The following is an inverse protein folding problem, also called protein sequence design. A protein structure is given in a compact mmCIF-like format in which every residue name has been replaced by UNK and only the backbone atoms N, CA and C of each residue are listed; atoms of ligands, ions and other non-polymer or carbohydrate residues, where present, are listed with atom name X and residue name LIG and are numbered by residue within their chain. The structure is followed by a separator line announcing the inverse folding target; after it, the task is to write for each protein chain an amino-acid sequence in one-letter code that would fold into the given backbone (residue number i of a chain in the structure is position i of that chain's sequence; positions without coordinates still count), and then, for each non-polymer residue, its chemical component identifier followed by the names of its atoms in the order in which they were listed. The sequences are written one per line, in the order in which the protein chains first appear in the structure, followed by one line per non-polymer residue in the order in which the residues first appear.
data_IF_552813525347
#
_entry.id   IF_552813525347
#
_cell.length_a   1.000
_cell.length_b   1.000
_cell.length_c   1.000
_cell.angle_alpha   90.00
_cell.angle_beta   90.00
_cell.angle_gamma   90.00
#
_symmetry.space_group_name_H-M   'P 1'
#
loop_
_entity.id
_entity.type
_entity.pdbx_description
1 polymer ?
#
# COMPACT_ATOMS: atom_id res chain seq x y z
N UNK A 1 -14.59 -15.56 38.80
CA UNK A 1 -14.04 -16.83 38.37
C UNK A 1 -14.70 -16.64 37.16
N UNK A 2 -14.89 -15.23 36.51
CA UNK A 2 -15.92 -14.96 35.13
C UNK A 2 -14.40 -14.48 34.51
N UNK A 3 -13.93 -13.74 34.87
CA UNK A 3 -12.55 -12.66 34.04
C UNK A 3 -11.82 -13.45 33.64
N UNK A 4 -11.17 -14.71 34.38
CA UNK A 4 -10.55 -15.66 33.66
C UNK A 4 -10.70 -16.52 32.38
N UNK A 5 -12.12 -16.73 32.42
CA UNK A 5 -12.57 -17.74 31.32
C UNK A 5 -12.77 -16.41 30.09
N UNK A 6 -13.25 -14.78 30.05
CA UNK A 6 -12.98 -13.95 29.14
C UNK A 6 -11.91 -13.98 28.66
N UNK A 7 -10.43 -13.64 29.73
CA UNK A 7 -9.24 -12.99 28.93
C UNK A 7 -9.10 -14.63 28.67
N UNK A 8 -8.73 -15.57 28.43
CA UNK A 8 -8.65 -17.08 27.51
C UNK A 8 -9.34 -17.01 26.42
N UNK A 9 -11.11 -16.77 26.60
CA UNK A 9 -11.49 -16.65 24.87
C UNK A 9 -10.84 -15.65 24.26
N UNK A 10 -10.77 -14.38 24.72
CA UNK A 10 -10.34 -13.62 24.30
C UNK A 10 -8.39 -13.73 23.46
N UNK A 11 -7.55 -14.35 24.08
CA UNK A 11 -6.80 -15.06 23.39
C UNK A 11 -6.63 -16.36 22.38
N UNK A 12 -7.52 -16.70 22.83
CA UNK A 12 -7.68 -18.07 21.56
C UNK A 12 -7.96 -16.97 20.52
N UNK A 13 -8.90 -16.38 20.20
CA UNK A 13 -9.51 -15.49 18.96
C UNK A 13 -8.38 -14.70 18.43
N UNK A 14 -7.61 -14.04 19.56
CA UNK A 14 -6.63 -13.38 19.04
C UNK A 14 -5.41 -14.55 18.42
N UNK A 15 -4.99 -15.51 18.90
CA UNK A 15 -4.43 -16.18 18.29
C UNK A 15 -4.74 -17.02 16.87
N UNK A 16 -6.26 -17.02 16.65
CA UNK A 16 -6.83 -17.58 15.58
C UNK A 16 -6.56 -16.42 14.53
N UNK A 17 -6.79 -15.52 14.67
CA UNK A 17 -6.59 -14.18 13.77
C UNK A 17 -5.22 -13.81 13.01
N UNK A 18 -4.22 -14.47 14.32
CA UNK A 18 -2.90 -14.04 13.64
C UNK A 18 -2.38 -15.15 13.07
N UNK A 19 -3.27 -16.66 13.40
CA UNK A 19 -2.02 -17.48 12.57
C UNK A 19 -2.98 -17.67 11.32
N UNK A 20 -4.13 -17.04 11.33
CA UNK A 20 -5.17 -16.75 9.58
C UNK A 20 -4.60 -16.13 9.38
N UNK A 21 -3.60 -14.79 9.39
CA UNK A 21 -3.03 -14.18 8.54
C UNK A 21 -1.52 -14.55 8.15
N UNK A 22 -1.26 -15.49 8.89
CA UNK A 22 0.57 -16.43 8.20
C UNK A 22 1.36 -16.03 9.56
N UNK A 23 1.06 -15.57 10.61
CA UNK A 23 1.62 -15.93 11.54
C UNK A 23 1.99 -17.26 12.81
N UNK A 24 2.86 -17.39 13.19
CA UNK A 24 3.32 -18.55 13.80
C UNK A 24 3.79 -18.12 15.49
N UNK A 25 3.17 -18.41 16.49
CA UNK A 25 3.52 -17.94 17.67
C UNK A 25 4.26 -19.42 18.37
N UNK A 26 5.52 -18.83 18.77
CA UNK A 26 6.55 -19.60 19.20
C UNK A 26 7.81 -19.25 19.41
N UNK A 27 8.60 -19.00 20.57
CA UNK A 27 7.73 -17.89 21.70
C UNK A 27 7.29 -16.42 21.71
N UNK A 28 7.44 -16.06 20.35
CA UNK A 28 7.80 -14.86 19.87
C UNK A 28 6.72 -15.10 18.26
N UNK A 29 5.90 -13.85 18.38
CA UNK A 29 5.29 -13.67 17.10
C UNK A 29 6.07 -13.80 15.94
N UNK A 30 5.82 -14.39 14.38
CA UNK A 30 6.63 -14.36 13.72
C UNK A 30 5.80 -14.73 12.70
N UNK A 31 5.86 -14.36 10.80
CA UNK A 31 5.55 -14.78 10.11
C UNK A 31 5.96 -16.41 10.05
N UNK A 32 4.77 -16.86 9.39
CA UNK A 32 5.58 -18.66 8.95
C UNK A 32 6.74 -18.92 8.35
N UNK A 33 7.43 -18.00 7.28
CA UNK A 33 8.42 -18.24 6.81
C UNK A 33 9.21 -17.13 6.42
N UNK A 34 10.71 -17.05 6.45
CA UNK A 34 11.13 -15.64 6.21
C UNK A 34 12.02 -15.36 4.76
N UNK A 35 10.68 -15.28 3.75
CA UNK A 35 10.78 -15.02 2.49
C UNK A 35 9.87 -13.87 2.25
N UNK A 36 9.88 -13.18 1.01
CA UNK A 36 9.01 -12.08 0.65
C UNK A 36 7.42 -12.36 0.60
N UNK A 37 7.28 -13.58 0.01
CA UNK A 37 5.84 -14.18 -0.21
C UNK A 37 5.37 -14.45 1.65
N UNK A 38 5.44 -14.81 2.03
CA UNK A 38 5.13 -14.74 3.88
C UNK A 38 4.78 -13.52 4.03
N UNK A 39 5.89 -12.45 3.95
CA UNK A 39 5.39 -11.20 4.41
C UNK A 39 4.55 -10.22 3.67
N UNK A 40 4.51 -10.47 2.60
CA UNK A 40 3.17 -9.81 1.30
C UNK A 40 1.47 -10.50 2.23
N UNK A 41 2.15 -11.79 2.33
CA UNK A 41 0.66 -12.76 2.85
C UNK A 41 0.27 -12.35 4.04
N UNK A 42 0.95 -11.99 5.38
CA UNK A 42 0.75 -10.79 6.12
C UNK A 42 0.37 -10.05 6.09
N UNK A 43 0.56 -9.29 5.35
CA UNK A 43 -0.21 -7.74 4.97
C UNK A 43 -1.16 -7.53 3.80
N UNK A 44 -1.61 -9.16 3.60
CA UNK A 44 -2.72 -9.11 2.24
C UNK A 44 -4.06 -7.72 3.19
N UNK A 45 -3.97 -8.95 4.53
CA UNK A 45 -5.49 -8.64 5.45
C UNK A 45 -5.54 -6.83 5.61
N UNK A 46 -4.78 -6.28 5.91
CA UNK A 46 -4.53 -5.32 6.29
C UNK A 46 -4.39 -4.23 5.04
N UNK A 47 -3.76 -4.58 4.01
CA UNK A 47 -4.11 -4.22 2.85
C UNK A 47 -5.51 -3.78 1.77
N UNK A 48 -6.11 -5.17 2.52
CA UNK A 48 -7.56 -4.93 2.16
C UNK A 48 -8.30 -4.26 2.82
N UNK A 49 -8.19 -4.09 4.23
CA UNK A 49 -8.67 -2.91 5.15
C UNK A 49 -8.32 -1.91 4.45
N UNK A 50 -7.40 -1.68 4.25
CA UNK A 50 -6.81 0.09 3.60
C UNK A 50 -7.71 0.46 2.11
N UNK A 51 -7.97 -0.85 1.69
CA UNK A 51 -8.68 -0.83 0.12
C UNK A 51 -9.94 -0.31 0.39
N UNK A 52 -10.55 -1.19 1.39
CA UNK A 52 -12.04 -0.94 1.26
C UNK A 52 -12.36 0.37 2.34
N UNK A 53 -11.24 0.59 3.35
CA UNK A 53 -11.52 1.99 3.75
C UNK A 53 -11.29 3.25 2.59
N UNK A 54 -10.83 2.91 1.72
CA UNK A 54 -10.21 4.45 0.52
C UNK A 54 -11.13 3.76 -0.69
N UNK A 55 -11.77 3.04 -0.37
CA UNK A 55 -12.63 2.52 -2.38
C UNK A 55 -13.49 3.48 -2.79
N UNK A 56 -14.53 4.80 -2.23
CA UNK A 56 -14.64 5.47 -2.70
C UNK A 56 -13.74 6.60 -3.39
N UNK A 57 -12.97 6.89 -2.61
CA UNK A 57 -11.30 7.75 -3.32
C UNK A 57 -10.77 7.10 -4.05
N UNK A 58 -10.58 5.58 -4.41
CA UNK A 58 -9.77 5.50 -5.43
C UNK A 58 -10.84 4.98 -6.43
N UNK A 59 -11.80 5.04 -6.62
CA UNK A 59 -12.88 4.89 -7.61
C UNK A 59 -13.75 6.35 -8.31
N UNK A 60 -13.42 7.53 -7.46
CA UNK A 60 -13.23 8.81 -7.71
C UNK A 60 -12.42 9.25 -8.69
N UNK A 61 -10.75 8.48 -8.51
CA UNK A 61 -9.81 9.37 -9.59
C UNK A 61 -9.42 7.91 -10.35
N UNK A 62 -10.10 6.54 -10.14
CA UNK A 62 -9.72 5.66 -11.34
C UNK A 62 -9.31 6.08 -12.69
N UNK A 63 -10.46 7.06 -13.48
CA UNK A 63 -9.89 7.85 -14.98
C UNK A 63 -8.34 8.42 -14.61
N UNK A 64 -8.37 9.02 -13.85
CA UNK A 64 -7.23 10.17 -13.43
C UNK A 64 -6.03 9.41 -13.36
N UNK A 65 -5.69 8.34 -12.54
CA UNK A 65 -4.89 7.53 -12.44
C UNK A 65 -5.16 6.79 -13.90
N UNK A 66 -5.52 6.47 -14.66
CA UNK A 66 -5.67 5.10 -15.48
C UNK A 66 -4.96 5.77 -16.96
N UNK A 67 -5.36 6.78 -17.28
CA UNK A 67 -5.23 8.21 -18.49
C UNK A 67 -3.21 8.31 -18.42
N UNK A 68 -3.23 8.37 -17.04
CA UNK A 68 -1.43 8.44 -17.08
C UNK A 68 -0.52 6.99 -16.90
N UNK A 69 -1.37 5.92 -17.18
CA UNK A 69 -0.95 4.78 -17.62
C UNK A 69 -0.30 4.47 -19.09
N UNK A 70 0.74 4.56 -19.46
CA UNK A 70 1.12 4.22 -20.58
C UNK A 70 1.61 2.83 -20.96
N UNK A 71 1.26 2.39 -22.16
CA UNK A 71 1.67 1.00 -22.86
C UNK A 71 2.99 1.18 -23.15
N UNK A 72 3.80 -0.14 -22.68
CA UNK A 72 4.97 -0.46 -22.99
C UNK A 72 5.55 -0.07 -24.51
N UNK A 73 4.97 0.36 -25.41
CA UNK A 73 5.00 0.42 -26.80
C UNK A 73 4.73 1.47 -26.95
N UNK A 74 3.94 2.70 -25.97
CA UNK A 74 4.21 4.31 -26.03
C UNK A 74 5.17 4.99 -25.69
N UNK A 75 6.34 3.89 -24.65
CA UNK A 75 7.13 4.65 -24.43
C UNK A 75 8.86 4.32 -24.81
N UNK A 76 9.36 5.79 -25.52
CA UNK A 76 10.63 5.44 -26.40
C UNK A 76 11.94 5.27 -25.00
N UNK A 77 11.90 4.33 -24.56
CA UNK A 77 13.16 4.26 -23.60
C UNK A 77 14.61 5.31 -23.32
N UNK A 78 14.97 5.28 -24.69
CA UNK A 78 16.36 6.57 -25.17
C UNK A 78 15.55 8.10 -24.90
N UNK A 79 14.35 8.17 -24.95
CA UNK A 79 13.66 9.47 -24.83
C UNK A 79 13.62 10.30 -23.28
N UNK A 80 13.64 9.03 -22.84
CA UNK A 80 13.03 9.31 -20.90
C UNK A 80 13.97 10.51 -20.46
N UNK A 81 12.73 11.28 -19.73
CA UNK A 81 13.39 12.79 -19.31
C UNK A 81 12.73 13.18 -18.00
N UNK A 82 13.52 12.36 -16.70
CA UNK A 82 12.78 12.46 -14.76
C UNK A 82 12.78 13.93 -14.54
N UNK A 83 12.00 14.23 -13.72
CA UNK A 83 11.89 15.17 -13.20
C UNK A 83 11.21 14.71 -12.03
N UNK A 84 11.77 15.83 -10.48
CA UNK A 84 10.75 15.66 -9.79
C UNK A 84 9.72 16.73 -9.37
N UNK A 85 8.73 16.23 -8.86
CA UNK A 85 7.60 16.41 -8.66
C UNK A 85 7.51 16.71 -7.20
N UNK A 86 7.25 17.62 -6.23
CA UNK A 86 6.84 17.61 -5.23
C UNK A 86 5.38 17.54 -4.80
N UNK A 87 5.32 16.62 -3.85
CA UNK A 87 3.78 16.64 -3.51
C UNK A 87 3.08 17.11 -2.52
N UNK A 88 2.59 18.44 -2.70
CA UNK A 88 1.89 19.16 -1.84
C UNK A 88 0.48 18.80 -1.19
N UNK A 89 0.26 19.39 -0.16
CA UNK A 89 -1.13 18.96 -0.05
C UNK A 89 -2.75 19.34 -0.87
N UNK A 90 -3.54 18.69 -1.02
CA UNK A 90 -4.59 18.98 -2.14
C UNK A 90 -3.96 19.47 -3.06
N UNK A 91 -2.82 19.24 -4.00
CA UNK A 91 -2.40 18.73 -5.30
C UNK A 91 -3.23 17.87 -5.83
N UNK A 92 -2.75 17.61 -7.73
CA UNK A 92 -2.88 16.25 -8.20
C UNK A 92 -1.76 15.47 -7.73
N UNK A 93 -0.40 15.56 -7.31
CA UNK A 93 0.42 14.78 -7.15
C UNK A 93 0.17 13.97 -5.99
N UNK A 94 -0.85 14.88 -4.68
CA UNK A 94 -0.85 14.02 -3.99
C UNK A 94 -2.03 12.78 -4.10
N UNK A 95 -2.90 13.45 -5.22
CA UNK A 95 -4.06 12.39 -5.88
C UNK A 95 -3.20 11.31 -6.22
N UNK A 96 -2.65 11.32 -6.67
CA UNK A 96 -2.10 11.11 -7.66
C UNK A 96 -1.04 9.57 -6.81
N UNK A 97 -0.33 9.81 -6.34
CA UNK A 97 0.98 9.45 -4.89
C UNK A 97 -0.11 8.88 -4.25
N UNK A 98 -1.12 8.68 -3.51
CA UNK A 98 -2.18 8.28 -2.76
C UNK A 98 -2.68 7.42 -3.22
N UNK A 99 -3.13 7.48 -4.45
CA UNK A 99 -4.17 6.44 -5.56
C UNK A 99 -2.82 5.25 -6.03
N UNK A 100 -1.78 5.21 -6.51
CA UNK A 100 -0.84 4.33 -6.87
C UNK A 100 -0.26 3.68 -5.78
N UNK A 101 -0.06 4.62 -4.32
CA UNK A 101 0.16 3.52 -3.33
C UNK A 101 -0.92 2.62 -2.72
N UNK A 102 -2.12 2.95 -2.84
CA UNK A 102 -3.09 2.14 -2.65
C UNK A 102 -3.14 1.04 -3.40
N UNK A 103 -2.67 1.10 -4.69
CA UNK A 103 -3.10 0.00 -5.82
C UNK A 103 -1.93 -0.85 -5.98
N UNK A 104 -0.84 -0.27 -6.15
CA UNK A 104 0.48 -0.81 -6.78
C UNK A 104 1.21 -1.74 -5.71
N UNK A 105 1.38 -1.28 -4.25
CA UNK A 105 2.39 -1.22 -3.49
C UNK A 105 1.47 -3.25 -2.86
N UNK A 106 2.56 -3.90 -2.42
CA UNK A 106 1.88 -5.03 -1.37
C UNK A 106 1.95 -5.04 -0.19
N UNK A 107 2.66 -3.35 0.47
CA UNK A 107 2.52 -2.96 1.52
C UNK A 107 1.13 -2.04 2.13
N UNK A 108 0.36 -2.11 2.71
CA UNK A 108 -0.62 -1.11 3.38
C UNK A 108 -0.42 0.08 3.30
N UNK A 109 -0.66 1.06 2.33
CA UNK A 109 -0.19 2.65 2.63
C UNK A 109 -0.65 3.13 4.08
N UNK A 110 0.35 3.93 4.89
CA UNK A 110 -0.02 5.01 6.11
C UNK A 110 0.10 5.74 6.00
N UNK A 111 -0.44 6.60 6.72
CA UNK A 111 -0.37 8.01 6.28
C UNK A 111 1.22 8.54 7.46
N UNK A 112 2.23 9.20 6.85
CA UNK A 112 3.64 9.26 7.22
C UNK A 112 2.99 10.67 8.48
N UNK A 113 3.99 10.05 9.39
CA UNK A 113 3.31 10.85 10.37
C UNK A 113 4.79 12.09 10.73
N UNK A 114 4.52 13.35 10.56
CA UNK A 114 5.99 14.20 11.07
C UNK A 114 6.04 15.19 9.87
N UNK A 115 7.04 16.18 9.37
CA UNK A 115 7.08 16.61 8.44
C UNK A 115 8.17 15.81 7.41
N UNK A 116 7.21 15.16 6.40
CA UNK A 116 7.86 14.25 5.31
C UNK A 116 7.89 15.28 4.59
N UNK A 117 8.97 15.39 3.58
CA UNK A 117 8.56 15.51 1.69
C UNK A 117 8.23 14.63 1.20
N UNK A 118 7.46 14.51 0.05
CA UNK A 118 7.15 13.58 -0.93
C UNK A 118 7.04 14.10 -2.51
N UNK A 119 7.89 13.11 -3.08
CA UNK A 119 8.29 13.39 -4.59
C UNK A 119 7.48 12.16 -5.31
N UNK A 120 7.08 12.56 -6.82
CA UNK A 120 6.84 11.86 -7.75
C UNK A 120 7.99 12.22 -8.87
N UNK A 121 8.29 10.82 -8.93
CA UNK A 121 9.11 10.84 -10.57
C UNK A 121 8.60 10.75 -11.12
N UNK A 122 8.75 11.68 -12.42
CA UNK A 122 7.98 12.09 -13.61
C UNK A 122 8.44 12.42 -14.77
N UNK A 123 8.45 11.89 -15.79
CA UNK A 123 8.72 11.47 -17.28
C UNK A 123 7.93 12.65 -18.13
N UNK A 124 8.47 13.76 -18.33
CA UNK A 124 8.62 14.72 -19.23
C UNK A 124 8.35 14.76 -20.61
N UNK A 125 8.81 13.49 -21.03
CA UNK A 125 8.42 13.49 -22.34
C UNK A 125 7.01 12.63 -22.75
N UNK A 126 6.91 11.41 -22.10
CA UNK A 126 6.24 11.28 -22.15
C UNK A 126 4.71 11.12 -20.97
N UNK A 127 4.85 12.37 -20.11
CA UNK A 127 3.85 12.97 -20.15
C UNK A 127 3.32 11.76 -18.60
N UNK A 128 3.94 11.27 -17.81
CA UNK A 128 3.72 9.88 -17.04
C UNK A 128 4.68 10.03 -15.64
N UNK A 129 3.93 9.05 -14.98
CA UNK A 129 4.97 8.93 -13.14
C UNK A 129 5.32 7.78 -13.71
N UNK A 130 7.07 8.06 -13.48
CA UNK A 130 7.93 6.56 -13.39
C UNK A 130 7.99 6.34 -12.25
N UNK A 131 8.41 4.72 -12.26
CA UNK A 131 8.83 3.57 -11.11
C UNK A 131 7.74 3.22 -10.34
N UNK A 132 6.15 4.01 -10.65
CA UNK A 132 4.96 3.70 -9.86
C UNK A 132 4.17 2.77 -9.87
#
# INVERSE_FOLDING_TARGET
MTNVTNEKILRERIINVLEGQGFKINPHLRPCENNKEAYKAVQQRSRLEQLSYHKEFVKKYFEQAKMLCKDGRDIVPEAIKLELREVKSDSFEEILFRWWNLIWWSIPYQRSYGRQMRFLLWDSIHDAPFGL
#
